data_IF_842548007295
#
_entry.id   IF_842548007295
#
_cell.length_a   1.000
_cell.length_b   1.000
_cell.length_c   1.000
_cell.angle_alpha   90.00
_cell.angle_beta   90.00
_cell.angle_gamma   90.00
#
_symmetry.space_group_name_H-M   'P 1'
#
loop_
_entity.id
_entity.type
_entity.pdbx_description
1 polymer ?
#
# COMPACT_ATOMS: atom_id res chain seq x y z
N UNK A 1 -5.05 -7.57 -1.61
CA UNK A 1 -6.19 -8.08 -2.70
C UNK A 1 -6.82 -6.63 -3.65
N UNK A 2 -7.10 -6.61 -4.59
CA UNK A 2 -6.97 -7.89 -5.35
C UNK A 2 -5.79 -7.62 -6.55
N UNK A 3 -5.04 -6.42 -6.48
CA UNK A 3 -3.66 -6.27 -7.44
C UNK A 3 -2.64 -7.13 -7.31
N UNK A 4 -2.48 -7.62 -5.64
CA UNK A 4 -1.10 -8.44 -5.59
C UNK A 4 -1.81 -9.14 -4.68
N UNK A 5 -1.70 -10.75 -4.61
CA UNK A 5 -2.16 -11.43 -4.30
C UNK A 5 -1.28 -12.82 -4.33
N UNK A 6 -1.54 -13.97 -3.24
CA UNK A 6 -0.97 -15.13 -3.90
C UNK A 6 -2.49 -16.49 -4.00
N UNK A 7 -2.67 -17.11 -4.90
CA UNK A 7 -3.35 -18.18 -5.13
C UNK A 7 -3.24 -19.62 -3.76
N UNK A 8 -3.65 -20.29 -3.77
CA UNK A 8 -3.99 -21.47 -2.82
C UNK A 8 -2.72 -22.23 -2.63
N UNK A 9 -1.91 -22.10 -3.70
CA UNK A 9 -0.64 -22.90 -3.66
C UNK A 9 0.59 -21.85 -3.74
N UNK A 10 0.08 -20.81 -3.44
CA UNK A 10 1.56 -19.78 -2.86
C UNK A 10 1.87 -18.91 -4.40
N UNK A 11 1.84 -19.51 -5.51
CA UNK A 11 1.99 -18.80 -6.54
C UNK A 11 1.44 -16.83 -6.72
N UNK A 12 2.01 -16.29 -6.94
CA UNK A 12 1.79 -15.08 -7.26
C UNK A 12 0.59 -14.45 -8.19
N UNK A 13 -0.57 -14.09 -7.97
CA UNK A 13 -1.86 -13.47 -8.92
C UNK A 13 -2.49 -12.13 -8.75
N UNK A 14 -3.09 -12.04 -9.33
CA UNK A 14 -4.31 -10.62 -9.41
C UNK A 14 -3.89 -9.66 -10.42
N UNK A 15 -4.65 -8.73 -10.28
CA UNK A 15 -5.04 -7.63 -11.28
C UNK A 15 -3.33 -7.38 -12.08
N UNK A 16 -2.38 -7.08 -11.33
CA UNK A 16 -0.89 -6.77 -11.68
C UNK A 16 -0.22 -7.69 -12.09
N UNK A 17 -0.02 -9.37 -11.60
CA UNK A 17 0.30 -10.11 -12.44
C UNK A 17 -0.14 -10.35 -13.68
N UNK A 18 -1.64 -10.50 -13.89
CA UNK A 18 -2.50 -10.33 -15.22
C UNK A 18 -1.89 -9.40 -16.33
N UNK A 19 -1.71 -7.98 -15.72
CA UNK A 19 -1.09 -7.12 -16.37
C UNK A 19 0.02 -7.63 -16.86
N UNK A 20 0.82 -8.02 -16.01
CA UNK A 20 2.31 -7.94 -16.51
C UNK A 20 2.50 -8.95 -17.24
N UNK A 21 1.74 -10.24 -17.33
CA UNK A 21 1.81 -11.49 -18.01
C UNK A 21 1.50 -11.10 -19.48
N UNK A 22 0.57 -9.93 -19.96
CA UNK A 22 -0.17 -9.79 -20.37
C UNK A 22 1.15 -8.69 -21.65
N UNK A 23 1.62 -7.72 -20.26
CA UNK A 23 2.60 -6.92 -21.28
C UNK A 23 3.82 -7.86 -21.79
N UNK A 24 4.52 -9.00 -20.61
CA UNK A 24 5.35 -9.68 -21.18
C UNK A 24 5.22 -10.67 -22.57
N UNK A 25 3.87 -11.07 -22.65
CA UNK A 25 3.42 -11.76 -24.01
C UNK A 25 3.31 -10.77 -25.00
N UNK A 26 3.03 -9.50 -24.80
CA UNK A 26 2.99 -8.61 -26.26
C UNK A 26 4.43 -8.32 -26.52
N UNK A 27 5.55 -8.27 -25.64
CA UNK A 27 6.68 -7.47 -25.77
C UNK A 27 7.63 -9.29 -26.06
N UNK A 28 7.40 -10.11 -25.93
CA UNK A 28 8.14 -11.33 -26.29
C UNK A 28 9.20 -11.59 -24.87
N UNK A 29 8.86 -10.97 -23.89
CA UNK A 29 9.36 -11.13 -22.77
C UNK A 29 9.08 -12.29 -21.45
N UNK A 30 9.96 -13.09 -20.78
CA UNK A 30 9.42 -14.35 -19.99
C UNK A 30 9.51 -13.49 -18.43
N UNK A 31 7.59 -13.24 -18.51
CA UNK A 31 7.43 -13.33 -17.00
C UNK A 31 8.57 -13.94 -15.78
N UNK A 32 9.25 -13.38 -14.91
CA UNK A 32 9.36 -13.87 -13.42
C UNK A 32 9.00 -13.29 -12.54
N UNK A 33 8.14 -13.48 -11.85
CA UNK A 33 7.78 -13.04 -10.31
C UNK A 33 8.31 -13.15 -9.51
N UNK A 34 8.62 -12.15 -8.87
CA UNK A 34 9.46 -12.23 -7.14
C UNK A 34 8.50 -11.47 -6.62
N UNK A 35 8.41 -12.79 -5.30
CA UNK A 35 8.01 -12.23 -4.22
C UNK A 35 8.85 -12.05 -3.12
N UNK A 36 9.17 -9.81 -2.77
CA UNK A 36 9.49 -9.35 -2.28
C UNK A 36 9.19 -8.74 -1.04
N UNK A 37 9.70 -8.43 0.11
CA UNK A 37 9.68 -7.70 1.07
C UNK A 37 8.81 -6.20 0.95
N UNK A 38 8.39 -5.60 0.82
CA UNK A 38 7.39 -4.23 0.30
C UNK A 38 8.73 -3.52 0.61
N UNK A 39 9.46 -2.99 1.89
CA UNK A 39 10.67 -2.19 2.02
C UNK A 39 12.20 -2.21 1.30
N UNK A 40 12.13 -3.94 1.03
CA UNK A 40 13.35 -3.75 -0.01
C UNK A 40 13.29 -3.79 -1.48
N UNK A 41 11.87 -3.79 -2.20
CA UNK A 41 11.58 -3.49 -3.46
C UNK A 41 12.15 -2.47 -4.10
N UNK A 42 12.74 -1.24 -3.53
CA UNK A 42 13.44 -0.19 -4.44
C UNK A 42 15.20 -1.11 -4.69
N UNK A 43 14.97 -1.26 -3.44
CA UNK A 43 16.57 -1.50 -3.08
C UNK A 43 16.45 -3.11 -4.20
N UNK A 44 15.91 -3.89 -4.38
CA UNK A 44 16.07 -4.94 -5.41
C UNK A 44 16.49 -4.51 -6.54
N UNK A 45 14.98 -3.22 -6.75
CA UNK A 45 15.21 -3.02 -8.58
C UNK A 45 16.49 -2.21 -8.35
N UNK A 46 17.12 -1.17 -7.49
CA UNK A 46 18.36 -0.87 -7.70
C UNK A 46 20.05 -1.33 -7.84
N UNK A 47 19.34 -2.98 -7.18
CA UNK A 47 20.90 -3.49 -7.89
C UNK A 47 20.32 -4.46 -8.62
N UNK A 48 19.23 -4.40 -9.28
CA UNK A 48 18.89 -5.38 -10.53
C UNK A 48 18.67 -6.51 -10.44
N UNK A 49 18.72 -6.78 -9.20
CA UNK A 49 17.60 -8.04 -8.87
C UNK A 49 16.06 -8.27 -9.13
N UNK A 50 15.32 -7.13 -9.55
CA UNK A 50 14.11 -7.28 -10.85
C UNK A 50 14.41 -5.77 -11.53
N UNK A 51 13.32 -6.03 -12.36
CA UNK A 51 13.98 -5.19 -13.63
C UNK A 51 12.26 -3.85 -13.59
N UNK A 52 11.30 -4.21 -12.69
CA UNK A 52 10.55 -3.59 -12.49
C UNK A 52 10.03 -3.45 -11.12
N UNK A 53 8.77 -2.96 -10.35
CA UNK A 53 7.90 -3.30 -9.20
C UNK A 53 6.73 -2.21 -9.93
N UNK A 54 5.54 -3.59 -10.20
CA UNK A 54 4.23 -3.17 -10.06
C UNK A 54 3.49 -4.22 -8.66
N UNK A 55 3.33 -3.57 -8.00
CA UNK A 55 3.25 -3.85 -6.38
C UNK A 55 2.33 -2.62 -5.38
N UNK A 56 1.66 -1.89 -6.47
CA UNK A 56 0.84 -0.45 -6.18
C UNK A 56 1.65 0.53 -5.10
N UNK A 57 2.97 0.94 -6.15
CA UNK A 57 3.83 1.40 -5.42
C UNK A 57 3.20 3.28 -6.04
N UNK A 58 2.90 3.79 -4.76
CA UNK A 58 2.53 5.02 -4.63
C UNK A 58 3.69 6.09 -5.23
N UNK A 59 3.54 6.59 -6.45
CA UNK A 59 4.87 7.67 -7.04
C UNK A 59 4.71 9.31 -6.27
N UNK A 60 5.77 8.79 -5.69
CA UNK A 60 6.09 9.93 -4.20
C UNK A 60 7.44 10.74 -5.06
N UNK A 61 7.87 11.86 -4.64
CA UNK A 61 8.75 12.41 -4.93
C UNK A 61 10.17 12.02 -4.22
N UNK A 62 10.18 11.19 -2.91
CA UNK A 62 11.05 10.76 -2.36
C UNK A 62 11.81 9.44 -2.80
N UNK A 63 10.92 8.55 -3.53
CA UNK A 63 10.48 7.77 -4.52
C UNK A 63 10.86 7.57 -5.90
N UNK A 64 10.53 8.96 -6.35
CA UNK A 64 10.92 9.56 -7.92
C UNK A 64 12.34 9.84 -8.01
N UNK A 65 13.33 10.44 -6.80
CA UNK A 65 14.74 10.42 -6.47
C UNK A 65 15.12 9.58 -6.78
N UNK A 66 15.29 8.11 -6.86
CA UNK A 66 15.71 6.97 -6.77
C UNK A 66 15.15 6.00 -8.06
N UNK A 67 13.85 6.10 -8.35
CA UNK A 67 13.39 5.45 -9.37
C UNK A 67 12.96 6.21 -9.85
N UNK A 68 12.31 5.65 -11.76
CA UNK A 68 11.19 6.20 -12.32
C UNK A 68 10.08 5.69 -12.28
N UNK A 69 9.21 6.48 -12.91
CA UNK A 69 7.77 5.49 -12.79
C UNK A 69 7.34 5.71 -14.22
N UNK A 70 5.97 4.75 -14.77
CA UNK A 70 5.30 4.55 -15.75
C UNK A 70 4.55 5.78 -15.90
N UNK A 71 3.70 5.95 -16.43
CA UNK A 71 2.08 6.97 -16.38
C UNK A 71 1.66 5.81 -15.19
N UNK A 72 0.65 6.61 -14.33
CA UNK A 72 0.17 5.84 -13.27
C UNK A 72 -1.04 5.66 -13.91
N UNK A 73 -1.51 4.31 -13.60
CA UNK A 73 -2.41 3.38 -13.77
C UNK A 73 -3.44 2.99 -12.84
N UNK A 74 -3.37 3.99 -11.88
CA UNK A 74 -4.54 3.61 -10.50
C UNK A 74 -4.17 5.31 -9.82
N UNK A 75 -5.23 5.87 -9.47
CA UNK A 75 -5.70 6.34 -8.32
C UNK A 75 -6.00 5.98 -7.06
N UNK A 76 -5.38 6.26 -5.93
CA UNK A 76 -5.39 5.43 -4.70
C UNK A 76 -4.85 6.32 -3.63
N UNK A 77 -6.11 7.41 -3.06
CA UNK A 77 -5.66 8.13 -1.74
C UNK A 77 -6.00 7.28 -0.61
N UNK A 78 -5.60 7.68 0.70
CA UNK A 78 -5.66 7.19 2.45
C UNK A 78 -6.82 7.08 2.70
N UNK A 79 -7.24 6.23 3.06
CA UNK A 79 -8.54 6.29 3.94
C UNK A 79 -8.58 5.47 5.60
N UNK A 80 -9.39 5.40 6.34
CA UNK A 80 -8.74 4.50 7.46
C UNK A 80 -10.08 3.49 7.84
N UNK A 81 -9.69 2.78 8.29
CA UNK A 81 -10.53 1.56 9.23
C UNK A 81 -9.63 1.69 10.45
N UNK A 82 -11.28 1.65 11.24
CA UNK A 82 -11.34 1.73 12.53
C UNK A 82 -11.92 0.67 13.10
N UNK A 83 -11.94 0.37 14.82
CA UNK A 83 -13.41 -0.67 15.16
C UNK A 83 -13.85 -0.25 15.47
N UNK A 84 -15.14 -1.09 15.07
CA UNK A 84 -16.71 -0.93 14.84
C UNK A 84 -17.63 0.21 16.09
N UNK A 85 -17.15 0.35 16.87
CA UNK A 85 -17.32 0.78 18.06
C UNK A 85 -16.77 2.36 18.72
N UNK A 86 -15.90 2.31 17.55
CA UNK A 86 -14.84 3.58 17.84
C UNK A 86 -15.50 4.91 17.45
N UNK A 87 -14.65 5.64 18.38
CA UNK A 87 -15.14 7.31 18.52
C UNK A 87 -14.71 8.39 17.19
N UNK A 88 -13.69 7.72 16.67
CA UNK A 88 -12.55 7.90 15.56
C UNK A 88 -13.56 8.98 14.24
N UNK A 89 -14.31 10.03 14.14
CA UNK A 89 -14.81 9.83 12.61
C UNK A 89 -14.10 11.08 11.45
N UNK A 90 -12.60 11.17 11.94
CA UNK A 90 -11.60 11.87 10.75
C UNK A 90 -10.12 11.65 11.44
N UNK A 91 -9.00 11.91 10.85
CA UNK A 91 -7.78 11.63 11.49
C UNK A 91 -7.27 12.84 12.18
N UNK A 92 -7.67 13.98 12.39
CA UNK A 92 -7.81 14.64 14.07
C UNK A 92 -8.24 13.77 15.07
N UNK A 93 -8.78 12.97 15.07
CA UNK A 93 -9.47 12.23 16.38
C UNK A 93 -7.99 11.13 16.97
N UNK A 94 -7.49 10.84 15.73
CA UNK A 94 -6.31 10.03 15.62
C UNK A 94 -5.11 10.72 16.35
N UNK A 95 -4.96 11.88 16.32
CA UNK A 95 -3.51 12.81 16.75
C UNK A 95 -4.40 13.31 18.30
N UNK A 96 -3.79 11.95 19.17
CA UNK A 96 -4.13 11.89 20.59
C UNK A 96 -3.41 11.11 21.47
N UNK A 97 -3.34 11.67 22.88
CA UNK A 97 -2.58 10.80 23.71
C UNK A 97 -3.05 9.51 23.76
N UNK A 98 -2.61 8.22 23.58
CA UNK A 98 -3.41 7.33 23.91
C UNK A 98 -4.15 6.34 22.83
N UNK A 99 -3.97 6.77 21.52
CA UNK A 99 -4.49 6.36 20.32
C UNK A 99 -3.23 5.99 19.56
N UNK A 100 -4.07 4.75 19.33
CA UNK A 100 -2.93 3.56 18.89
C UNK A 100 -3.23 3.35 16.99
N UNK A 101 -1.88 3.17 16.39
CA UNK A 101 -1.98 3.29 15.09
C UNK A 101 -1.58 1.75 14.65
N UNK A 102 -1.62 1.04 13.85
CA UNK A 102 -0.91 -0.40 13.28
C UNK A 102 -1.32 0.33 12.05
N UNK A 103 0.23 0.14 11.26
CA UNK A 103 0.59 0.58 10.13
C UNK A 103 1.15 -0.22 9.42
N UNK A 104 1.19 -0.59 8.03
CA UNK A 104 2.24 -1.18 7.49
C UNK A 104 3.15 -0.56 7.32
N UNK A 105 4.34 -0.94 7.35
CA UNK A 105 6.15 -0.32 6.92
C UNK A 105 6.40 -0.08 6.06
N UNK A 106 7.03 0.89 6.09
CA UNK A 106 6.74 1.77 4.58
C UNK A 106 5.86 2.24 3.35
N UNK A 107 4.47 2.10 4.10
CA UNK A 107 3.68 2.34 3.34
C UNK A 107 3.23 3.89 3.55
N UNK A 108 2.30 4.78 2.37
CA UNK A 108 1.92 6.36 2.76
C UNK A 108 1.49 6.32 3.68
N UNK A 109 0.47 5.12 4.14
CA UNK A 109 -0.17 5.63 5.42
C UNK A 109 1.08 6.29 6.72
N UNK A 110 2.29 4.85 6.41
CA UNK A 110 2.91 4.97 7.57
C UNK A 110 3.47 6.65 7.48
N UNK A 111 4.18 6.74 6.68
CA UNK A 111 4.79 8.10 6.03
C UNK A 111 4.18 9.50 6.61
N UNK A 112 2.44 9.21 6.18
CA UNK A 112 1.96 10.08 6.32
C UNK A 112 1.17 10.46 8.03
N UNK A 113 1.23 9.17 9.03
CA UNK A 113 1.26 9.26 10.04
C UNK A 113 2.36 9.82 10.87
N UNK A 114 3.98 9.35 10.43
CA UNK A 114 5.49 9.99 11.59
C UNK A 114 4.73 11.27 11.05
N UNK A 115 4.91 12.07 9.68
CA UNK A 115 4.83 13.36 9.39
C UNK A 115 3.95 14.32 10.19
N UNK A 116 2.48 13.41 10.23
CA UNK A 116 0.94 14.77 10.44
C UNK A 116 0.72 14.47 11.69
N UNK A 117 1.18 13.10 12.70
CA UNK A 117 0.69 12.62 13.71
C UNK A 117 1.21 12.98 15.06
N UNK A 118 1.70 13.41 15.88
CA UNK A 118 2.79 14.17 17.06
C UNK A 118 2.00 13.39 18.30
N UNK A 119 0.96 12.96 18.47
CA UNK A 119 0.58 12.35 19.59
C UNK A 119 -0.18 10.84 20.25
N UNK A 120 -0.05 10.41 18.42
CA UNK A 120 -0.84 8.82 18.60
C UNK A 120 0.84 8.17 18.50
N UNK A 121 0.53 6.98 19.25
CA UNK A 121 1.58 5.66 19.07
C UNK A 121 1.95 4.82 17.96
N UNK A 122 2.57 4.64 17.20
CA UNK A 122 2.57 3.82 15.43
C UNK A 122 3.24 2.73 16.09
N UNK A 123 2.56 1.94 15.63
CA UNK A 123 3.13 0.27 15.69
C UNK A 123 3.40 -0.23 14.16
N UNK A 124 4.01 -0.78 13.64
CA UNK A 124 4.54 -0.69 12.75
C UNK A 124 4.56 -2.48 12.15
N UNK A 125 4.25 -2.66 11.04
CA UNK A 125 4.06 -4.31 10.67
C UNK A 125 4.46 -4.19 9.14
N UNK A 126 5.17 -5.47 9.24
CA UNK A 126 5.72 -5.94 7.73
C UNK A 126 4.63 -6.01 6.53
N UNK A 127 3.33 -7.07 7.07
CA UNK A 127 2.46 -7.54 6.59
C UNK A 127 1.30 -6.57 6.84
N UNK A 128 0.48 -6.13 6.18
CA UNK A 128 -0.65 -5.52 6.06
C UNK A 128 -1.96 -6.24 6.60
N UNK A 129 -2.14 -7.47 6.47
CA UNK A 129 -3.03 -8.34 7.25
C UNK A 129 -2.69 -8.25 8.57
N UNK A 130 -1.76 -8.27 9.28
CA UNK A 130 -1.07 -8.17 10.57
C UNK A 130 -1.36 -6.74 11.16
N UNK A 131 -1.17 -6.08 10.78
CA UNK A 131 -1.70 -4.46 11.22
C UNK A 131 -3.16 -4.32 10.96
N UNK A 132 -3.67 -4.83 10.10
CA UNK A 132 -5.31 -4.83 10.02
C UNK A 132 -6.04 -5.64 11.46
N UNK A 133 -5.34 -6.76 11.69
CA UNK A 133 -5.93 -7.84 12.86
C UNK A 133 -6.12 -6.76 14.03
N UNK A 134 -4.87 -5.63 14.03
CA UNK A 134 -4.83 -5.23 15.36
C UNK A 134 -5.98 -4.39 15.13
N UNK A 135 -6.75 -3.93 14.60
CA UNK A 135 -7.81 -2.99 14.33
C UNK A 135 -9.29 -3.67 14.52
N UNK A 136 -9.24 -4.77 14.07
CA UNK A 136 -10.53 -6.19 14.08
C UNK A 136 -10.22 -6.28 15.64
N UNK A 137 -9.44 -6.31 16.01
CA UNK A 137 -9.26 -6.78 18.02
C UNK A 137 -9.63 -5.91 18.77
N UNK A 138 -9.43 -4.51 18.26
CA UNK A 138 -9.65 -3.54 18.93
C UNK A 138 -8.29 -3.22 19.88
N UNK A 139 -7.33 -3.67 19.49
CA UNK A 139 -6.15 -3.30 19.78
C UNK A 139 -5.25 -2.17 19.26
N UNK A 140 -5.91 -1.61 17.92
CA UNK A 140 -5.22 -0.33 17.61
C UNK A 140 -6.94 0.62 16.74
N UNK A 141 -6.92 1.73 17.22
CA UNK A 141 -7.74 2.45 17.04
C UNK A 141 -7.93 2.90 15.60
N UNK A 142 -6.58 2.87 14.69
CA UNK A 142 -6.49 3.18 13.14
C UNK A 142 -5.46 2.43 12.43
N UNK A 143 -6.26 2.06 11.09
CA UNK A 143 -4.83 1.33 10.00
C UNK A 143 -5.42 2.55 9.17
N UNK A 144 -4.38 2.94 8.33
CA UNK A 144 -4.38 3.92 6.93
C UNK A 144 -4.14 2.95 5.55
N UNK A 145 -4.35 2.79 5.17
CA UNK A 145 -4.11 2.65 3.52
C UNK A 145 -5.14 2.83 2.57
N UNK A 146 -4.80 2.18 1.02
CA UNK A 146 -5.25 2.85 0.13
C UNK A 146 -7.41 2.84 0.45
N UNK A 147 -8.12 3.66 -0.69
CA UNK A 147 -9.37 3.44 -0.40
C UNK A 147 -9.98 1.77 -0.74
N UNK A 148 -9.56 1.28 -1.85
CA UNK A 148 -10.10 0.11 -1.97
C UNK A 148 -9.71 -1.22 -1.10
N UNK A 149 -8.60 -1.14 -0.57
CA UNK A 149 -8.09 -2.30 0.73
C UNK A 149 -8.92 -1.61 1.69
N UNK A 150 -8.87 -0.19 2.17
CA UNK A 150 -10.14 -0.11 3.25
C UNK A 150 -11.06 -0.76 2.92
N UNK A 151 -11.88 -0.22 2.00
CA UNK A 151 -13.77 -0.64 1.87
C UNK A 151 -13.78 -2.25 1.95
N UNK A 152 -12.80 -2.92 0.97
CA UNK A 152 -12.95 -4.44 0.86
C UNK A 152 -12.85 -5.07 2.15
N UNK A 153 -11.98 -4.37 3.26
CA UNK A 153 -11.81 -4.96 4.69
C UNK A 153 -12.85 -4.90 5.71
N UNK A 154 -12.96 -3.57 5.30
CA UNK A 154 -14.44 -3.35 6.18
C UNK A 154 -15.34 -4.13 5.70
N UNK A 155 -15.55 -4.39 4.83
CA UNK A 155 -16.90 -5.22 3.67
C UNK A 155 -16.66 -6.97 4.37
N UNK A 156 -15.39 -7.41 4.87
CA UNK A 156 -15.33 -8.45 5.20
C UNK A 156 -15.70 -8.78 6.74
N UNK A 157 -15.58 -7.67 7.24
CA UNK A 157 -15.46 -7.50 8.53
C UNK A 157 -16.09 -6.62 9.55
N UNK A 158 -17.07 -6.31 8.88
CA UNK A 158 -18.69 -5.15 9.25
C UNK A 158 -19.08 -5.19 10.77
N UNK A 159 -18.66 -6.16 11.74
CA UNK A 159 -19.47 -6.28 12.78
C UNK A 159 -18.06 -6.10 13.53
N UNK A 160 -16.95 -6.03 13.43
CA UNK A 160 -16.01 -5.55 14.04
C UNK A 160 -15.04 -4.16 13.47
N UNK A 161 -15.26 -3.69 12.26
CA UNK A 161 -14.91 -2.58 11.91
C UNK A 161 -15.47 -1.52 11.29
N UNK A 162 -15.30 0.14 11.32
CA UNK A 162 -15.52 0.65 10.33
C UNK A 162 -14.67 1.49 9.51
N UNK A 163 -15.10 1.64 8.28
CA UNK A 163 -14.58 2.60 7.20
C UNK A 163 -14.57 4.03 7.00
N UNK A 164 -13.78 5.03 7.44
CA UNK A 164 -13.78 6.25 7.06
C UNK A 164 -13.18 6.29 5.55
N UNK A 165 -13.76 6.01 4.71
CA UNK A 165 -13.39 6.54 3.16
C UNK A 165 -12.97 7.77 2.13
N UNK A 166 -13.54 8.58 2.99
CA UNK A 166 -12.96 10.37 3.06
C UNK A 166 -11.69 10.23 3.16
N UNK A 167 -10.89 10.74 2.09
CA UNK A 167 -9.54 11.40 1.60
C UNK A 167 -9.08 12.35 2.93
N UNK A 168 -7.95 11.86 3.40
CA UNK A 168 -7.47 13.04 4.05
C UNK A 168 -6.22 13.73 4.13
N UNK A 169 -6.00 13.07 2.61
CA UNK A 169 -4.74 13.44 2.17
C UNK A 169 -4.92 15.44 0.89
N UNK A 170 -4.36 16.08 1.23
CA UNK A 170 -4.41 17.52 0.39
C UNK A 170 -4.54 16.83 -1.13
N UNK A 171 -3.46 16.24 -1.56
CA UNK A 171 -2.82 16.08 -2.89
C UNK A 171 -3.77 14.48 -3.48
N UNK A 172 -3.92 14.32 -4.30
CA UNK A 172 -4.41 12.68 -4.19
C UNK A 172 -3.08 11.94 -4.41
N UNK A 173 -3.08 10.89 -4.42
CA UNK A 173 -2.02 9.58 -4.26
C UNK A 173 -2.20 8.90 -5.91
N UNK A 174 -1.63 8.63 -6.44
CA UNK A 174 -0.91 7.73 -7.72
C UNK A 174 -0.61 7.01 -7.90
N UNK A 175 -0.71 5.45 -8.04
CA UNK A 175 0.42 4.04 -8.51
C UNK A 175 0.55 4.17 -10.04
N UNK A 176 2.52 3.91 -9.60
CA UNK A 176 3.02 3.44 -11.06
C UNK A 176 3.89 2.56 -10.91
N UNK A 177 4.15 1.98 -12.03
CA UNK A 177 5.05 0.91 -12.50
C UNK A 177 6.22 1.30 -11.77
N UNK A 178 7.11 1.07 -10.98
CA UNK A 178 8.49 1.47 -11.05
C UNK A 178 9.40 1.10 -12.00
N UNK A 179 10.34 1.13 -12.86
CA UNK A 179 11.55 0.78 -12.95
C UNK A 179 13.34 1.51 -12.53
N UNK A 180 14.40 0.65 -13.02
CA UNK A 180 15.42 1.57 -12.65
C UNK A 180 15.16 3.31 -12.85
N UNK A 181 16.46 4.10 -12.41
CA UNK A 181 16.19 5.50 -12.59
C UNK A 181 17.38 5.26 -14.49
N UNK A 182 16.58 6.16 -14.75
CA UNK A 182 17.08 6.43 -16.47
C UNK A 182 16.78 4.94 -17.58
N UNK A 183 16.23 4.03 -17.02
CA UNK A 183 15.68 3.18 -18.17
C UNK A 183 14.21 3.23 -19.00
N UNK A 184 14.49 4.22 -19.42
CA UNK A 184 13.43 4.53 -20.97
C UNK A 184 13.16 3.65 -21.64
N UNK A 185 13.38 2.65 -21.90
CA UNK A 185 13.03 1.75 -22.89
C UNK A 185 12.03 0.79 -22.32
N UNK A 186 12.39 0.47 -21.12
CA UNK A 186 11.35 -0.10 -20.12
C UNK A 186 10.02 0.70 -19.58
N UNK A 187 10.73 1.83 -19.67
CA UNK A 187 9.19 2.91 -19.22
C UNK A 187 8.31 3.54 -20.24
N UNK A 188 8.60 3.88 -21.08
CA UNK A 188 7.94 4.06 -22.44
C UNK A 188 7.22 2.81 -22.88
#
# INVERSE_FOLDING_TARGET
PPFEMSDKTGKASGISVDFLEAFAKKNGYKLVVKNIAWDGLISALKTAKIDLIMSSMTITDERKKVVDFSIPYAKANLAILTPLNSDITNIKDLDKKGKVLALKRGSTGHLYAVKNLKNATINLFDKENAAILEVIQGKADGFFYDQLTIYRTWQKHQDTTRAILAPFQENPEFWGIAVRKGDEALKD
#
